data_IF_324414130930
#
_entry.id   IF_324414130930
#
_cell.length_a   1.000
_cell.length_b   1.000
_cell.length_c   1.000
_cell.angle_alpha   90.00
_cell.angle_beta   90.00
_cell.angle_gamma   90.00
#
_symmetry.space_group_name_H-M   'P 1'
#
loop_
_entity.id
_entity.type
_entity.pdbx_description
1 polymer ?
#
# COMPACT_ATOMS: atom_id res chain seq x y z
N UNK A 1 -9.44 1.72 23.06
CA UNK A 1 -10.92 1.33 22.72
C UNK A 1 -11.18 0.00 23.02
N UNK A 2 -12.00 -0.06 23.22
CA UNK A 2 -12.23 -1.77 23.67
C UNK A 2 -12.13 -2.95 22.52
N UNK A 3 -11.56 -4.21 22.66
CA UNK A 3 -11.46 -5.33 21.56
C UNK A 3 -12.79 -5.47 21.12
N UNK A 4 -13.17 -5.75 19.88
CA UNK A 4 -14.73 -6.12 19.23
C UNK A 4 -15.41 -4.49 19.04
N UNK A 5 -14.76 -3.45 19.32
CA UNK A 5 -15.48 -2.48 19.27
C UNK A 5 -16.24 -2.19 17.51
N UNK A 6 -17.29 -1.79 17.41
CA UNK A 6 -17.81 -1.92 15.67
C UNK A 6 -17.02 -0.47 15.73
N UNK A 7 -16.47 -0.52 13.77
CA UNK A 7 -15.86 0.68 13.15
C UNK A 7 -16.82 1.92 13.71
N UNK A 8 -17.86 1.96 13.03
CA UNK A 8 -19.12 2.77 13.77
C UNK A 8 -19.12 3.54 14.99
N UNK A 9 -18.93 2.95 15.65
CA UNK A 9 -18.88 3.07 17.23
C UNK A 9 -17.88 3.85 17.74
N UNK A 10 -16.15 3.44 17.47
CA UNK A 10 -15.26 4.09 17.23
C UNK A 10 -14.74 5.50 16.60
N UNK A 11 -15.58 5.75 14.99
CA UNK A 11 -15.71 6.78 14.60
C UNK A 11 -16.60 7.89 15.37
N UNK A 12 -17.91 7.30 15.96
CA UNK A 12 -18.32 8.54 16.92
C UNK A 12 -17.67 8.65 18.34
N UNK A 13 -17.24 7.89 18.66
CA UNK A 13 -17.14 8.14 20.19
C UNK A 13 -16.38 9.40 20.52
N UNK A 14 -17.01 10.13 21.80
CA UNK A 14 -17.29 11.52 22.05
C UNK A 14 -15.59 12.00 22.65
N UNK A 15 -14.81 10.85 22.45
CA UNK A 15 -13.51 11.30 22.13
C UNK A 15 -12.89 11.33 21.23
N UNK A 16 -13.13 11.01 20.58
CA UNK A 16 -13.07 10.88 18.87
C UNK A 16 -12.15 12.34 18.60
N UNK A 17 -10.89 12.68 18.45
CA UNK A 17 -9.89 13.91 17.74
C UNK A 17 -10.36 13.90 16.36
N UNK A 18 -10.92 12.72 15.75
CA UNK A 18 -11.24 12.99 14.31
C UNK A 18 -12.41 13.40 13.87
N UNK A 19 -12.21 14.25 13.08
CA UNK A 19 -13.11 15.27 12.28
C UNK A 19 -14.55 14.66 11.58
N UNK A 20 -15.49 14.91 11.88
CA UNK A 20 -16.86 14.03 11.87
C UNK A 20 -17.11 13.94 9.97
N UNK A 21 -16.51 15.09 9.17
CA UNK A 21 -16.57 14.79 8.04
C UNK A 21 -15.33 13.31 7.66
N UNK A 22 -14.14 12.92 8.13
CA UNK A 22 -13.64 12.55 7.81
C UNK A 22 -14.21 10.53 8.24
N UNK A 23 -14.82 10.56 9.52
CA UNK A 23 -15.46 9.62 9.85
C UNK A 23 -16.31 9.25 8.87
N UNK A 24 -17.26 9.64 8.30
CA UNK A 24 -18.44 9.97 7.49
C UNK A 24 -17.72 9.33 6.51
N UNK A 25 -16.43 9.93 5.85
CA UNK A 25 -15.98 9.23 4.62
C UNK A 25 -15.74 7.97 4.32
N UNK A 26 -14.50 7.23 5.81
CA UNK A 26 -14.72 6.36 6.40
C UNK A 26 -15.32 5.24 6.58
N UNK A 27 -16.65 5.24 7.00
CA UNK A 27 -17.45 4.90 7.49
C UNK A 27 -17.92 4.25 5.62
N UNK A 28 -18.54 5.26 4.70
CA UNK A 28 -18.87 4.89 3.28
C UNK A 28 -18.15 3.52 2.60
N UNK A 29 -16.80 4.30 2.95
CA UNK A 29 -15.02 3.62 2.38
C UNK A 29 -15.64 1.72 2.94
N UNK A 30 -15.82 1.89 4.60
CA UNK A 30 -15.84 0.50 4.68
C UNK A 30 -17.08 0.14 4.26
N UNK A 31 -18.40 0.46 4.18
CA UNK A 31 -19.62 -0.06 3.57
C UNK A 31 -18.92 -0.61 2.22
N UNK A 32 -18.57 0.11 1.64
CA UNK A 32 -18.13 -0.19 0.26
C UNK A 32 -17.60 -1.54 0.04
N UNK A 33 -16.52 -1.23 1.24
CA UNK A 33 -15.69 -2.66 1.15
C UNK A 33 -16.33 -4.19 1.37
N UNK A 34 -17.36 -3.80 2.88
CA UNK A 34 -18.05 -5.25 3.08
C UNK A 34 -18.88 -5.62 1.71
N UNK A 35 -19.62 -4.43 0.63
CA UNK A 35 -19.83 -4.96 0.13
C UNK A 35 -19.10 -5.70 -1.66
N UNK A 36 -18.24 -5.04 -1.72
CA UNK A 36 -17.28 -5.65 -2.70
C UNK A 36 -16.62 -7.07 -1.96
N UNK A 37 -16.57 -6.80 -0.86
CA UNK A 37 -15.78 -8.68 -0.46
C UNK A 37 -16.98 -9.61 0.07
N UNK A 38 -18.07 -9.21 -0.29
CA UNK A 38 -19.36 -10.20 -0.44
C UNK A 38 -19.53 -10.50 -1.83
N UNK A 39 -19.24 -9.53 -2.83
CA UNK A 39 -19.10 -10.31 -4.23
C UNK A 39 -17.68 -10.93 -4.29
N UNK A 40 -16.61 -10.65 -4.27
CA UNK A 40 -15.33 -11.23 -4.64
C UNK A 40 -15.64 -12.78 -3.52
N UNK A 41 -16.31 -12.93 -2.28
CA UNK A 41 -16.32 -14.35 -2.00
C UNK A 41 -17.35 -15.05 -2.56
N UNK A 42 -18.13 -14.28 -3.46
CA UNK A 42 -18.83 -15.56 -4.16
C UNK A 42 -18.20 -15.77 -5.62
N UNK A 43 -17.35 -15.24 -5.91
CA UNK A 43 -15.80 -15.95 -7.49
C UNK A 43 -16.93 -15.94 -8.59
N UNK A 44 -16.74 -16.95 -9.10
CA UNK A 44 -17.01 -17.09 -10.75
C UNK A 44 -18.76 -17.11 -10.15
N UNK A 45 -19.82 -17.35 -9.03
CA UNK A 45 -20.98 -17.42 -8.80
C UNK A 45 -21.79 -15.83 -9.04
N UNK A 46 -20.58 -15.09 -8.82
CA UNK A 46 -21.24 -14.04 -9.04
C UNK A 46 -20.77 -12.68 -10.36
N UNK A 47 -20.89 -14.28 -11.26
CA UNK A 47 -20.47 -13.71 -12.95
C UNK A 47 -19.02 -13.85 -13.07
N UNK A 48 -18.56 -13.58 -14.41
CA UNK A 48 -17.46 -13.25 -14.73
C UNK A 48 -16.38 -12.12 -14.37
N UNK A 49 -15.89 -11.80 -13.23
CA UNK A 49 -15.52 -10.86 -12.96
C UNK A 49 -13.99 -10.93 -12.78
N UNK A 50 -13.35 -11.99 -13.69
CA UNK A 50 -12.09 -11.59 -14.09
C UNK A 50 -12.34 -11.42 -15.71
N UNK A 51 -13.45 -11.14 -16.55
CA UNK A 51 -13.24 -10.75 -17.67
C UNK A 51 -12.73 -9.75 -18.32
N UNK A 52 -11.72 -10.21 -19.27
CA UNK A 52 -11.02 -8.69 -19.74
C UNK A 52 -12.14 -7.66 -20.36
N UNK A 53 -11.75 -6.55 -20.57
CA UNK A 53 -12.39 -5.80 -20.93
C UNK A 53 -11.89 -4.93 -22.06
N UNK A 54 -12.30 -4.87 -23.41
CA UNK A 54 -11.11 -4.17 -24.45
C UNK A 54 -11.08 -2.55 -24.14
N UNK A 55 -10.69 -2.29 -23.33
CA UNK A 55 -10.28 -1.37 -22.91
C UNK A 55 -9.16 -1.23 -21.59
N UNK A 56 -8.11 -0.21 -21.55
CA UNK A 56 -7.17 -0.30 -20.44
C UNK A 56 -7.53 1.05 -20.04
N UNK A 57 -6.96 0.77 -18.60
CA UNK A 57 -7.46 2.12 -17.88
C UNK A 57 -6.37 3.59 -18.41
N UNK A 58 -6.19 4.20 -17.48
CA UNK A 58 -5.51 5.51 -17.63
C UNK A 58 -3.98 5.35 -17.87
N UNK A 59 -3.43 4.97 -16.75
CA UNK A 59 -2.15 3.95 -16.96
C UNK A 59 -2.05 2.98 -17.79
N UNK A 60 -2.45 2.55 -18.94
CA UNK A 60 -2.57 1.37 -20.14
C UNK A 60 -2.55 0.18 -19.60
N UNK A 61 -3.26 -0.07 -18.42
CA UNK A 61 -3.42 -1.52 -17.71
C UNK A 61 -4.14 -2.40 -18.08
N UNK A 62 -4.73 -3.37 -18.16
CA UNK A 62 -5.22 -4.02 -19.10
C UNK A 62 -6.86 -4.08 -17.58
N UNK A 63 -7.78 -3.66 -17.84
CA UNK A 63 -8.95 -3.21 -16.75
C UNK A 63 -10.16 -4.67 -16.93
N UNK A 64 -10.49 -4.98 -15.41
CA UNK A 64 -11.29 -6.23 -15.43
C UNK A 64 -12.53 -5.75 -15.00
N UNK A 65 -13.74 -6.72 -14.61
CA UNK A 65 -14.81 -6.21 -14.80
C UNK A 65 -14.97 -5.61 -13.21
N UNK A 66 -14.47 -6.52 -12.54
CA UNK A 66 -13.84 -6.25 -11.16
C UNK A 66 -13.49 -4.98 -10.46
N UNK A 67 -12.49 -4.24 -11.18
CA UNK A 67 -12.65 -3.03 -11.04
C UNK A 67 -13.24 -1.97 -10.96
N UNK A 68 -13.84 -2.02 -12.58
CA UNK A 68 -15.21 -1.20 -12.90
C UNK A 68 -16.21 -1.60 -11.48
N UNK A 69 -16.43 -2.51 -11.18
CA UNK A 69 -17.95 -2.66 -10.23
C UNK A 69 -17.31 -2.12 -8.94
N UNK A 70 -16.01 -2.28 -8.87
CA UNK A 70 -15.36 -1.70 -7.24
C UNK A 70 -15.10 0.00 -7.36
N UNK A 71 -14.87 0.25 -8.84
CA UNK A 71 -14.64 1.58 -8.53
C UNK A 71 -16.59 2.52 -8.56
N UNK A 72 -17.01 1.85 -8.89
CA UNK A 72 -18.68 2.12 -9.12
C UNK A 72 -19.10 2.56 -7.41
N UNK A 73 -19.43 0.93 -6.48
CA UNK A 73 -19.37 0.48 -5.41
C UNK A 73 -18.96 2.17 -4.82
N UNK A 74 -17.58 2.17 -4.92
CA UNK A 74 -17.04 2.89 -3.64
C UNK A 74 -17.27 4.73 -4.07
N UNK A 75 -17.24 4.97 -5.52
CA UNK A 75 -17.85 6.64 -5.82
C UNK A 75 -19.22 6.66 -5.37
N UNK A 76 -20.11 5.70 -5.79
CA UNK A 76 -21.74 5.67 -5.15
C UNK A 76 -22.02 5.76 -3.81
N UNK A 77 -20.89 4.53 -2.99
CA UNK A 77 -20.97 4.96 -1.39
C UNK A 77 -20.19 6.79 -0.77
N UNK A 78 -19.03 6.89 -2.15
CA UNK A 78 -18.73 8.26 -1.31
C UNK A 78 -19.98 9.69 -1.82
N UNK A 79 -20.62 9.01 -2.63
CA UNK A 79 -21.64 10.19 -2.98
C UNK A 79 -22.62 10.90 -1.27
N UNK A 80 -22.87 9.76 -0.91
CA UNK A 80 -23.64 10.24 0.41
C UNK A 80 -22.57 10.51 1.93
N UNK A 81 -21.53 11.12 1.47
CA UNK A 81 -20.51 11.42 2.56
C UNK A 81 -19.99 13.00 2.25
N UNK A 82 -19.12 13.69 3.13
CA UNK A 82 -19.06 15.18 2.77
C UNK A 82 -17.76 15.23 1.70
N UNK A 83 -17.96 14.64 0.38
CA UNK A 83 -16.37 14.45 -0.81
C UNK A 83 -16.81 15.39 -1.56
N UNK A 84 -15.87 16.00 -2.02
CA UNK A 84 -15.88 16.85 -2.85
C UNK A 84 -15.47 16.62 -4.54
N UNK A 85 -14.33 15.70 -4.04
CA UNK A 85 -13.37 14.91 -5.36
C UNK A 85 -13.15 13.94 -4.95
N UNK A 86 -13.45 13.03 -5.66
CA UNK A 86 -12.46 11.50 -5.76
C UNK A 86 -11.87 10.90 -7.31
N UNK A 87 -10.49 10.72 -6.91
CA UNK A 87 -9.68 10.80 -7.61
C UNK A 87 -9.19 9.24 -7.72
N UNK A 88 -9.38 8.36 -8.68
CA UNK A 88 -9.39 7.06 -8.93
C UNK A 88 -8.65 6.49 -9.42
N UNK A 89 -7.80 5.31 -9.27
CA UNK A 89 -7.10 4.74 -10.68
C UNK A 89 -7.41 4.29 -11.98
N UNK A 90 -8.99 4.02 -12.14
CA UNK A 90 -9.68 3.63 -12.84
C UNK A 90 -9.41 4.67 -14.01
N UNK A 91 -9.66 5.84 -13.44
CA UNK A 91 -10.04 7.16 -14.79
C UNK A 91 -8.98 7.69 -14.05
N UNK A 92 -9.23 8.00 -15.86
CA UNK A 92 -8.29 9.59 -16.04
C UNK A 92 -8.29 10.79 -15.58
N UNK A 93 -9.54 11.21 -15.45
CA UNK A 93 -9.89 12.37 -14.21
C UNK A 93 -10.18 12.38 -13.06
N UNK A 94 -10.45 13.01 -12.13
CA UNK A 94 -11.04 12.95 -11.01
C UNK A 94 -12.70 13.22 -11.16
N UNK A 95 -13.62 12.34 -10.11
CA UNK A 95 -14.96 12.65 -10.39
C UNK A 95 -15.07 13.82 -9.08
N UNK A 96 -15.82 14.94 -9.68
CA UNK A 96 -16.68 15.63 -9.12
C UNK A 96 -17.59 14.63 -8.68
N UNK A 97 -18.19 15.55 -7.74
CA UNK A 97 -19.23 14.89 -6.30
C UNK A 97 -20.28 15.88 -5.97
N UNK A 98 -19.69 16.63 -4.81
CA UNK A 98 -20.65 17.45 -3.86
C UNK A 98 -19.73 18.49 -4.06
N UNK A 99 -20.31 19.95 -4.82
CA UNK A 99 -19.26 21.19 -4.75
C UNK A 99 -19.14 21.92 -3.13
N UNK A 100 -19.97 21.02 -2.28
CA UNK A 100 -19.93 21.64 -1.19
C UNK A 100 -19.04 20.93 0.39
N UNK A 101 -18.46 20.07 -0.53
CA UNK A 101 -17.53 18.49 -0.02
C UNK A 101 -16.52 19.15 1.10
N UNK A 102 -15.91 18.91 1.92
CA UNK A 102 -14.62 19.45 2.90
C UNK A 102 -13.57 18.16 2.38
N UNK A 103 -13.90 17.46 1.71
CA UNK A 103 -12.51 16.03 1.30
C UNK A 103 -12.44 15.96 0.28
N UNK A 104 -11.53 15.89 -0.46
CA UNK A 104 -10.76 14.85 -1.59
C UNK A 104 -10.30 13.65 -0.95
N UNK A 105 -11.05 12.61 -1.93
CA UNK A 105 -10.69 11.19 -2.09
C UNK A 105 -9.34 10.58 -2.69
N UNK A 106 -8.42 9.92 -3.00
CA UNK A 106 -7.96 9.38 -3.18
C UNK A 106 -7.67 7.65 -3.69
N UNK A 107 -8.21 7.21 -4.59
CA UNK A 107 -8.58 5.51 -4.43
C UNK A 107 -8.23 4.59 -5.24
N UNK A 108 -7.29 3.64 -5.10
CA UNK A 108 -6.96 2.42 -5.83
C UNK A 108 -8.46 1.46 -5.27
N UNK A 109 -9.17 1.37 -6.28
CA UNK A 109 -10.31 0.62 -5.79
C UNK A 109 -10.49 -0.91 -5.78
N UNK A 110 -9.29 -1.53 -6.69
CA UNK A 110 -9.10 -2.65 -6.34
C UNK A 110 -7.42 -3.17 -6.59
N UNK A 111 -6.77 -3.12 -6.29
CA UNK A 111 -5.43 -3.19 -5.95
C UNK A 111 -4.58 -4.96 -6.55
N UNK A 112 -4.24 -5.51 -7.41
CA UNK A 112 -3.88 -6.49 -7.57
C UNK A 112 -4.54 -7.40 -8.39
N UNK A 113 -4.85 -6.18 -9.50
CA UNK A 113 -6.39 -7.09 -10.52
C UNK A 113 -5.54 -8.51 -11.31
N UNK A 114 -4.28 -8.30 -11.37
CA UNK A 114 -3.93 -9.51 -11.99
C UNK A 114 -4.20 -10.86 -10.74
N UNK A 115 -4.53 -10.60 -9.60
CA UNK A 115 -4.80 -11.94 -8.82
C UNK A 115 -6.38 -12.41 -9.04
N UNK A 116 -7.24 -11.16 -9.57
CA UNK A 116 -8.74 -11.59 -9.76
C UNK A 116 -8.73 -12.94 -10.86
N UNK A 117 -9.79 -14.26 -9.88
CA UNK A 117 -10.24 -15.47 -10.80
C UNK A 117 -9.10 -16.34 -10.18
N UNK A 118 -7.99 -15.96 -9.39
CA UNK A 118 -7.36 -16.59 -9.12
C UNK A 118 -7.31 -17.34 -7.66
N UNK A 119 -8.11 -17.14 -6.69
CA UNK A 119 -8.17 -17.19 -5.51
C UNK A 119 -7.38 -16.46 -4.38
N UNK A 120 -6.82 -15.45 -4.74
CA UNK A 120 -5.28 -15.05 -4.25
C UNK A 120 -5.85 -13.34 -3.58
N UNK A 121 -5.18 -13.04 -2.58
CA UNK A 121 -5.27 -11.58 -1.78
C UNK A 121 -5.56 -10.33 -3.10
N UNK A 122 -6.49 -10.03 -3.13
CA UNK A 122 -7.02 -8.63 -3.61
C UNK A 122 -7.02 -7.38 -2.45
N UNK A 123 -7.19 -6.19 -2.95
CA UNK A 123 -7.79 -5.23 -2.15
C UNK A 123 -8.15 -4.17 -2.45
N UNK A 124 -8.81 -2.91 -1.24
CA UNK A 124 -8.37 -1.06 -1.88
C UNK A 124 -7.61 -0.91 -1.23
N UNK A 125 -7.00 -0.13 -1.93
CA UNK A 125 -6.38 1.40 -1.16
C UNK A 125 -6.77 2.56 -1.15
N UNK A 126 -6.81 3.85 -0.08
CA UNK A 126 -7.52 5.26 0.11
C UNK A 126 -6.61 5.93 0.58
N UNK A 127 -6.27 7.28 0.35
CA UNK A 127 -6.25 8.35 0.96
C UNK A 127 -6.90 9.69 1.23
N UNK A 128 -7.26 10.31 2.22
CA UNK A 128 -7.82 11.39 2.24
C UNK A 128 -7.46 12.56 2.74
N UNK A 129 -7.77 13.74 1.70
CA UNK A 129 -7.19 14.86 1.95
C UNK A 129 -8.33 16.13 2.33
N UNK A 130 -8.12 17.13 3.24
CA UNK A 130 -9.19 18.42 3.20
C UNK A 130 -9.44 19.21 1.87
N UNK A 131 -10.40 18.81 1.12
CA UNK A 131 -10.73 19.73 0.37
C UNK A 131 -10.73 21.41 0.74
N UNK A 132 -10.27 21.96 -0.20
CA UNK A 132 -10.28 23.53 0.10
C UNK A 132 -10.29 24.28 -1.58
N UNK A 133 -11.70 24.88 -1.60
CA UNK A 133 -11.56 25.81 -3.62
C UNK A 133 -10.25 25.92 -3.41
N UNK A 134 -10.09 25.98 -5.06
CA UNK A 134 -9.28 25.93 -5.98
C UNK A 134 -7.48 24.95 -5.88
N UNK A 135 -8.12 24.04 -4.32
CA UNK A 135 -6.56 23.38 -4.45
C UNK A 135 -6.75 22.39 -4.90
N UNK A 136 -5.45 22.04 -5.85
CA UNK A 136 -5.67 20.34 -6.08
C UNK A 136 -5.62 19.41 -5.77
N UNK A 137 -6.13 18.46 -6.12
CA UNK A 137 -5.95 16.83 -5.56
C UNK A 137 -4.60 16.51 -5.56
N UNK A 138 -3.66 16.80 -7.03
CA UNK A 138 -2.17 17.03 -6.42
C UNK A 138 -1.34 17.34 -5.34
N UNK A 139 -1.69 16.89 -4.34
CA UNK A 139 -0.11 16.98 -2.83
C UNK A 139 0.67 15.98 -2.54
N UNK A 140 1.79 16.46 -1.99
CA UNK A 140 2.09 15.70 -0.79
C UNK A 140 1.68 14.99 -0.38
N UNK A 141 2.19 13.58 0.34
CA UNK A 141 1.52 12.20 0.74
C UNK A 141 1.46 12.73 2.21
N UNK A 142 2.43 13.62 2.25
CA UNK A 142 2.63 14.50 4.06
C UNK A 142 1.41 15.32 4.30
N UNK A 143 0.26 15.84 3.18
CA UNK A 143 -1.10 16.57 3.64
C UNK A 143 -2.32 15.28 3.82
N UNK A 144 -1.81 13.90 3.19
CA UNK A 144 -2.79 12.87 4.03
C UNK A 144 -3.05 12.82 5.21
N UNK A 145 -4.69 13.62 5.50
CA UNK A 145 -5.13 13.79 6.98
C UNK A 145 -5.84 12.23 7.36
N UNK A 146 -6.01 10.90 6.36
CA UNK A 146 -6.16 9.82 6.87
C UNK A 146 -6.27 9.29 6.12
N UNK A 147 -5.60 7.78 5.69
CA UNK A 147 -5.49 6.27 4.85
C UNK A 147 -6.27 5.45 5.19
N UNK A 148 -6.18 4.21 4.60
CA UNK A 148 -6.71 3.04 5.04
C UNK A 148 -6.10 2.07 3.94
N UNK A 149 -6.10 0.70 3.87
CA UNK A 149 -6.30 0.29 3.02
C UNK A 149 -7.28 -1.01 3.76
N UNK A 150 -8.12 -2.00 2.53
CA UNK A 150 -8.74 -3.19 2.71
C UNK A 150 -7.87 -4.28 2.06
N UNK A 151 -7.93 -5.63 2.78
CA UNK A 151 -7.48 -6.51 2.11
C UNK A 151 -8.71 -8.30 2.34
N UNK A 152 -8.79 -8.09 0.97
CA UNK A 152 -10.04 -9.49 0.44
C UNK A 152 -9.10 -10.53 0.38
N UNK A 153 -9.24 -11.32 1.30
CA UNK A 153 -8.62 -12.82 1.21
C UNK A 153 -9.14 -13.54 2.55
N UNK A 154 -8.32 -14.67 3.34
CA UNK A 154 -8.94 -15.36 4.13
C UNK A 154 -10.22 -14.82 5.17
N UNK A 155 -9.62 -13.45 5.62
CA UNK A 155 -10.81 -12.43 6.57
C UNK A 155 -10.23 -11.46 5.30
N UNK A 156 -11.87 -10.66 5.69
CA UNK A 156 -11.29 -9.20 5.06
C UNK A 156 -10.92 -8.46 6.60
N UNK A 157 -9.72 -7.70 6.49
CA UNK A 157 -9.45 -6.71 6.84
C UNK A 157 -9.18 -5.08 6.90
N UNK A 158 -10.01 -3.93 7.25
CA UNK A 158 -9.63 -2.92 7.29
C UNK A 158 -8.41 -2.52 7.70
N UNK A 159 -7.37 -1.69 7.47
CA UNK A 159 -6.22 -1.16 7.94
C UNK A 159 -6.77 0.09 8.11
N UNK A 160 -6.96 1.26 8.94
CA UNK A 160 -6.92 2.25 8.59
C UNK A 160 -6.27 3.58 10.28
N UNK A 161 -5.80 4.28 9.43
CA UNK A 161 -5.38 5.73 10.28
C UNK A 161 -5.58 6.63 10.11
N UNK A 162 -6.75 7.78 11.02
CA UNK A 162 -7.27 9.22 11.16
C UNK A 162 -6.83 10.01 11.79
N UNK A 163 -5.38 10.04 11.36
CA UNK A 163 -4.46 10.87 12.50
C UNK A 163 -3.96 10.67 12.93
N UNK A 164 -4.16 9.71 13.97
CA UNK A 164 -3.70 8.82 14.84
C UNK A 164 -2.95 7.64 14.67
N UNK A 165 -2.77 6.57 15.82
CA UNK A 165 -2.38 5.30 15.57
C UNK A 165 -2.70 4.68 14.10
N UNK A 166 -2.54 3.68 13.87
CA UNK A 166 -2.71 2.50 12.57
C UNK A 166 -3.65 1.38 13.14
N UNK A 167 -4.86 1.43 12.95
CA UNK A 167 -5.88 0.39 13.90
C UNK A 167 -6.39 -0.71 12.87
N UNK A 168 -6.95 -1.88 12.78
CA UNK A 168 -7.08 -3.06 12.35
C UNK A 168 -8.34 -3.64 12.66
N UNK A 169 -9.16 -3.31 11.84
CA UNK A 169 -10.53 -3.46 11.61
C UNK A 169 -10.84 -5.27 10.53
N UNK A 170 -11.78 -6.26 11.62
CA UNK A 170 -12.38 -7.33 11.05
C UNK A 170 -13.52 -7.42 10.44
N UNK A 171 -14.01 -7.73 9.29
CA UNK A 171 -15.70 -8.14 8.75
C UNK A 171 -15.86 -9.11 9.51
N UNK A 172 -16.53 -8.65 10.42
CA UNK A 172 -18.20 -9.71 11.11
C UNK A 172 -19.14 -9.93 9.80
N UNK A 173 -18.45 -10.97 9.42
CA UNK A 173 -19.64 -10.97 8.06
C UNK A 173 -21.18 -11.85 8.31
N UNK A 174 -21.15 -11.59 9.41
CA UNK A 174 -22.64 -12.20 10.15
C UNK A 174 -23.31 -10.86 10.62
N UNK A 175 -22.86 -10.07 10.85
CA UNK A 175 -22.91 -8.41 11.62
C UNK A 175 -22.82 -7.60 10.49
N UNK A 176 -22.16 -8.23 9.25
CA UNK A 176 -22.04 -6.96 8.16
C UNK A 176 -21.42 -5.78 8.73
N UNK A 177 -20.60 -6.30 9.85
CA UNK A 177 -19.80 -4.94 10.46
C UNK A 177 -18.25 -5.11 10.69
N UNK A 178 -16.83 -3.76 10.42
CA UNK A 178 -16.01 -3.88 10.57
C UNK A 178 -16.02 -4.14 11.94
N UNK A 179 -15.15 -4.73 12.91
CA UNK A 179 -14.38 -4.78 14.22
C UNK A 179 -13.28 -4.88 14.75
N UNK A 180 -13.16 -4.02 15.63
CA UNK A 180 -11.39 -3.48 16.42
C UNK A 180 -10.83 -5.04 16.56
N UNK A 181 -9.99 -5.26 15.67
CA UNK A 181 -9.03 -6.33 16.43
C UNK A 181 -7.77 -6.15 16.63
N UNK A 182 -7.24 -4.88 15.97
CA UNK A 182 -5.83 -4.49 16.67
C UNK A 182 -5.73 -2.68 16.95
N UNK A 183 -5.64 -2.62 17.97
CA UNK A 183 -6.10 -1.08 18.89
C UNK A 183 -4.44 -0.36 18.06
N UNK A 184 -3.62 -0.83 18.11
CA UNK A 184 -2.52 -0.33 17.75
C UNK A 184 -1.53 -1.26 16.87
N UNK A 185 -0.96 -0.39 15.69
CA UNK A 185 -0.30 -1.14 14.96
C UNK A 185 1.54 -0.64 14.96
N UNK A 186 2.45 -1.59 15.42
CA UNK A 186 3.50 -1.33 15.47
C UNK A 186 4.48 -1.93 14.56
N UNK A 187 4.98 -1.59 13.61
CA UNK A 187 6.01 -2.54 13.16
C UNK A 187 7.25 -3.00 13.46
N UNK A 188 7.26 -4.35 13.96
CA UNK A 188 8.51 -4.96 14.17
C UNK A 188 9.70 -4.75 14.17
N UNK A 189 10.70 -4.70 14.53
CA UNK A 189 12.18 -4.17 14.36
C UNK A 189 12.94 -5.28 13.57
N UNK A 190 13.77 -5.53 13.29
CA UNK A 190 14.89 -6.36 12.90
C UNK A 190 14.93 -7.89 11.91
N UNK A 191 13.01 -7.57 12.04
CA UNK A 191 12.75 -8.91 11.15
C UNK A 191 13.45 -9.53 10.19
N UNK A 192 14.09 -10.46 9.60
CA UNK A 192 14.92 -10.90 8.26
C UNK A 192 14.00 -11.69 7.18
N UNK A 193 13.14 -10.37 7.04
CA UNK A 193 12.25 -10.80 5.87
C UNK A 193 12.01 -9.45 4.69
N UNK A 194 11.98 -10.30 3.30
CA UNK A 194 12.22 -9.53 2.46
C UNK A 194 10.80 -9.60 1.67
N UNK A 195 10.20 -8.99 0.85
CA UNK A 195 9.41 -9.14 -0.30
C UNK A 195 9.91 -8.21 -1.72
N UNK A 196 10.03 -9.37 -2.28
CA UNK A 196 10.26 -8.68 -3.95
C UNK A 196 10.13 -9.59 -5.28
N UNK A 197 10.07 -9.23 -6.27
CA UNK A 197 9.53 -9.74 -7.75
C UNK A 197 10.70 -10.35 -7.74
N UNK A 198 11.23 -11.58 -7.55
CA UNK A 198 12.62 -12.11 -7.66
C UNK A 198 12.77 -12.33 -9.28
N UNK A 199 11.47 -12.26 -10.26
CA UNK A 199 11.71 -12.57 -11.67
C UNK A 199 12.28 -11.51 -12.47
N UNK A 200 12.37 -10.59 -11.81
CA UNK A 200 13.04 -8.96 -12.18
C UNK A 200 14.28 -8.82 -11.87
N UNK A 201 14.85 -9.76 -10.61
CA UNK A 201 16.55 -9.76 -10.69
C UNK A 201 17.32 -8.50 -11.80
N UNK A 202 17.62 -9.74 -13.39
CA UNK A 202 18.44 -9.63 -14.35
C UNK A 202 17.96 -7.91 -14.69
N UNK A 203 17.01 -6.69 -14.32
CA UNK A 203 16.48 -5.89 -14.67
C UNK A 203 16.79 -4.81 -13.91
N UNK A 204 17.20 -5.23 -12.14
CA UNK A 204 17.46 -4.38 -11.29
C UNK A 204 18.54 -3.53 -11.15
N UNK A 205 18.84 -2.67 -10.88
CA UNK A 205 20.28 -1.73 -10.66
C UNK A 205 21.01 -2.59 -9.57
N UNK A 206 22.74 -2.32 -9.25
CA UNK A 206 23.56 -3.24 -8.62
C UNK A 206 23.16 -3.21 -7.68
N UNK A 207 22.55 -1.36 -6.61
CA UNK A 207 22.72 -1.85 -5.46
C UNK A 207 21.28 -2.82 -5.14
N UNK A 208 20.12 -2.59 -6.01
CA UNK A 208 18.96 -4.12 -5.14
C UNK A 208 19.54 -5.30 -5.64
N UNK A 209 20.36 -5.62 -6.89
CA UNK A 209 20.80 -6.67 -6.91
C UNK A 209 22.06 -7.09 -5.68
N UNK A 210 22.81 -6.26 -5.47
CA UNK A 210 23.64 -6.51 -3.90
C UNK A 210 22.95 -6.67 -2.81
N UNK A 211 22.28 -5.83 -2.55
CA UNK A 211 21.01 -6.25 -1.12
C UNK A 211 20.37 -7.60 -1.05
N UNK A 212 20.01 -8.16 -2.30
CA UNK A 212 19.04 -9.40 -2.30
C UNK A 212 20.47 -10.35 -2.27
N UNK A 213 21.48 -10.65 -2.85
CA UNK A 213 22.35 -11.18 -3.16
C UNK A 213 23.26 -11.32 -1.52
N UNK A 214 23.26 -10.55 -0.60
CA UNK A 214 23.97 -10.43 0.52
C UNK A 214 22.80 -10.98 1.66
N UNK A 215 21.71 -11.25 1.34
CA UNK A 215 20.22 -11.20 2.63
C UNK A 215 20.41 -13.02 1.76
N UNK A 216 20.94 -13.34 0.65
CA UNK A 216 21.00 -15.03 0.29
C UNK A 216 22.37 -15.45 0.80
N UNK A 217 23.21 -15.03 1.15
CA UNK A 217 24.32 -15.51 1.97
C UNK A 217 23.87 -16.01 3.14
N UNK A 218 23.17 -15.40 3.85
CA UNK A 218 22.67 -16.03 5.21
C UNK A 218 23.58 -15.61 6.32
N UNK A 219 23.34 -16.23 7.48
CA UNK A 219 24.50 -16.12 8.89
C UNK A 219 26.14 -15.50 7.88
N UNK A 220 26.58 -16.21 7.09
CA UNK A 220 27.65 -16.21 7.12
C UNK A 220 28.76 -15.45 6.57
N UNK A 221 27.22 -14.23 5.55
CA UNK A 221 27.04 -13.21 4.82
C UNK A 221 27.21 -11.82 5.19
N UNK A 222 27.49 -11.01 4.79
CA UNK A 222 27.59 -9.48 5.10
C UNK A 222 26.51 -8.78 6.42
N UNK A 223 25.16 -9.80 5.94
CA UNK A 223 23.74 -9.11 6.97
C UNK A 223 23.59 -10.31 8.07
N UNK A 224 24.79 -11.14 8.18
CA UNK A 224 24.60 -11.98 9.39
C UNK A 224 23.21 -12.82 10.03
N UNK A 225 22.42 -12.54 8.70
CA UNK A 225 20.83 -13.31 9.27
C UNK A 225 20.90 -14.06 8.32
N UNK A 226 19.69 -15.00 7.99
CA UNK A 226 19.58 -15.88 7.36
C UNK A 226 18.01 -15.11 7.06
N UNK A 227 17.74 -14.21 5.69
CA UNK A 227 16.67 -13.78 5.15
C UNK A 227 14.97 -14.78 4.48
N UNK A 228 14.44 -14.61 4.62
CA UNK A 228 13.09 -15.31 3.91
C UNK A 228 12.33 -14.09 2.78
N UNK A 229 12.39 -14.82 1.94
CA UNK A 229 11.78 -14.13 0.66
C UNK A 229 10.67 -14.15 1.18
N UNK A 230 9.11 -13.20 1.38
CA UNK A 230 7.74 -13.47 0.80
C UNK A 230 7.41 -12.66 0.08
N UNK A 231 6.67 -12.77 -1.18
CA UNK A 231 6.10 -11.99 -1.95
C UNK A 231 4.93 -12.83 -2.57
N UNK A 232 3.54 -12.09 -2.04
CA UNK A 232 2.38 -12.37 -2.47
C UNK A 232 1.66 -11.85 -3.34
N UNK A 233 2.38 -10.95 -4.37
CA UNK A 233 1.94 -10.09 -5.87
C UNK A 233 0.61 -9.63 -5.13
N UNK A 234 0.52 -9.05 -4.31
CA UNK A 234 -0.86 -7.70 -3.73
C UNK A 234 0.44 -6.79 -2.94
N UNK A 235 0.02 -6.01 -2.72
CA UNK A 235 0.87 -4.14 -2.13
C UNK A 235 0.05 -4.50 -0.57
N UNK A 236 -1.51 -4.86 -0.89
CA UNK A 236 -2.06 -4.85 0.49
C UNK A 236 -1.58 -6.11 0.97
N UNK A 237 -1.62 -7.59 0.80
CA UNK A 237 -1.32 -8.43 1.14
C UNK A 237 -0.07 -8.01 1.83
N UNK A 238 1.24 -7.60 0.91
CA UNK A 238 2.62 -7.65 1.45
C UNK A 238 2.49 -6.67 2.36
N UNK A 239 1.98 -5.30 2.49
CA UNK A 239 1.68 -3.94 3.53
C UNK A 239 1.09 -4.50 4.96
N UNK A 240 0.11 -5.45 4.90
CA UNK A 240 -0.64 -6.06 6.12
C UNK A 240 0.42 -7.05 6.84
N UNK A 241 0.98 -7.47 6.21
CA UNK A 241 2.42 -8.90 6.36
C UNK A 241 3.58 -8.04 7.27
N UNK A 242 3.98 -6.88 6.28
CA UNK A 242 4.47 -5.92 6.76
C UNK A 242 4.80 -5.57 8.16
N UNK A 243 3.45 -4.99 8.17
CA UNK A 243 2.86 -4.09 9.40
C UNK A 243 2.35 -5.40 10.55
N UNK A 244 2.40 -6.32 10.62
CA UNK A 244 2.41 -6.74 11.90
C UNK A 244 3.59 -8.29 11.71
N UNK A 245 4.71 -8.31 11.05
CA UNK A 245 5.63 -9.00 11.03
C UNK A 245 6.97 -8.18 11.09
N UNK A 246 6.92 -7.12 10.35
CA UNK A 246 7.99 -6.14 10.12
C UNK A 246 8.67 -6.83 8.72
N UNK A 247 10.21 -7.01 8.58
CA UNK A 247 10.98 -6.80 7.28
C UNK A 247 11.32 -5.57 6.42
N UNK A 248 11.20 -5.98 5.13
CA UNK A 248 10.88 -4.71 3.91
C UNK A 248 10.53 -5.19 3.13
N UNK A 249 9.69 -4.47 2.29
CA UNK A 249 8.66 -4.61 0.62
C UNK A 249 9.79 -3.65 0.17
N UNK A 250 10.01 -4.32 -1.59
CA UNK A 250 10.64 -3.73 -2.72
C UNK A 250 9.78 -3.68 -4.07
N UNK A 251 10.01 -2.82 -3.91
CA UNK A 251 9.24 -2.46 -5.82
C UNK A 251 10.48 -1.35 -6.37
N UNK A 252 11.48 -1.88 -6.42
CA UNK A 252 12.01 -1.02 -7.63
C UNK A 252 12.00 -0.84 -9.15
N UNK A 253 12.84 0.42 -9.16
CA UNK A 253 12.40 1.11 -10.16
C UNK A 253 13.52 0.11 -11.16
N UNK A 254 13.36 -0.29 -12.27
CA UNK A 254 14.14 -0.83 -13.20
C UNK A 254 14.92 -0.87 -14.56
N UNK A 255 15.34 -1.40 -14.93
CA UNK A 255 16.31 -1.05 -16.37
C UNK A 255 15.36 -1.07 -17.63
N UNK A 256 14.10 -1.04 -17.59
CA UNK A 256 13.53 -1.13 -18.92
C UNK A 256 12.53 0.07 -18.71
N UNK A 257 12.54 0.59 -19.95
CA UNK A 257 12.28 2.06 -20.08
C UNK A 257 10.54 2.06 -19.46
N UNK A 258 9.62 1.33 -19.57
CA UNK A 258 8.19 0.73 -19.10
C UNK A 258 8.09 1.01 -17.68
N UNK A 259 9.34 0.50 -16.88
CA UNK A 259 9.59 0.40 -15.49
C UNK A 259 10.77 1.16 -14.67
N UNK A 260 11.30 2.38 -15.76
CA UNK A 260 12.01 3.32 -15.07
C UNK A 260 11.61 4.33 -14.31
N UNK A 261 10.54 4.36 -13.83
CA UNK A 261 10.12 5.62 -12.89
C UNK A 261 10.01 4.60 -11.83
N UNK A 262 9.35 3.62 -11.96
CA UNK A 262 8.45 2.45 -11.20
C UNK A 262 7.45 1.77 -11.41
N UNK A 263 6.55 1.45 -10.79
CA UNK A 263 4.80 0.85 -11.34
C UNK A 263 4.32 1.19 -10.83
N UNK A 264 4.34 1.40 -9.07
CA UNK A 264 3.08 1.83 -8.57
C UNK A 264 2.46 3.12 -8.75
N UNK A 265 1.59 3.58 -8.52
CA UNK A 265 1.63 5.32 -8.43
C UNK A 265 1.69 5.92 -7.36
N UNK A 266 2.28 7.38 -7.40
CA UNK A 266 2.07 7.91 -6.30
C UNK A 266 1.27 8.71 -5.09
N UNK A 267 -0.46 9.06 -6.15
CA UNK A 267 -1.42 9.45 -5.47
C UNK A 267 -1.98 8.82 -4.68
N UNK A 268 -2.47 6.97 -5.04
CA UNK A 268 -3.62 6.42 -4.73
C UNK A 268 -3.02 4.92 -4.05
N UNK A 269 -1.67 4.54 -4.41
CA UNK A 269 -1.06 3.27 -3.63
C UNK A 269 -0.08 3.95 -2.69
N UNK A 270 1.07 4.46 -3.13
CA UNK A 270 2.27 4.93 -2.43
C UNK A 270 1.84 5.89 -1.55
N UNK A 271 1.26 7.06 -1.86
CA UNK A 271 1.21 7.84 -0.30
C UNK A 271 0.35 7.55 0.46
N UNK A 272 -0.78 6.40 0.18
CA UNK A 272 -1.49 6.03 1.50
C UNK A 272 -0.88 5.14 1.86
N UNK A 273 -0.10 3.96 1.66
CA UNK A 273 0.69 3.24 2.06
C UNK A 273 1.76 3.43 3.04
N UNK A 274 2.62 4.50 2.27
CA UNK A 274 3.61 5.37 3.37
C UNK A 274 3.09 5.66 4.19
N UNK A 275 1.72 6.56 4.31
CA UNK A 275 1.40 7.10 5.34
C UNK A 275 1.16 6.60 6.53
N UNK A 276 0.76 4.97 6.31
CA UNK A 276 0.32 3.79 7.12
C UNK A 276 1.60 3.51 7.83
N UNK A 277 2.75 3.09 6.81
CA UNK A 277 3.90 2.13 7.03
C UNK A 277 4.46 3.07 8.14
N UNK A 278 4.81 5.09 8.17
CA UNK A 278 5.42 5.35 9.09
C UNK A 278 4.44 5.73 10.25
N UNK A 279 2.86 5.76 10.46
CA UNK A 279 2.56 5.86 11.55
C UNK A 279 2.64 4.62 12.11
N UNK A 280 2.85 3.60 11.76
CA UNK A 280 3.10 2.16 12.40
C UNK A 280 4.33 1.99 12.96
N UNK A 281 5.50 3.60 12.49
CA UNK A 281 6.60 3.47 13.19
C UNK A 281 8.15 2.90 11.86
N UNK A 282 7.52 2.79 10.72
CA UNK A 282 7.82 2.46 9.40
C UNK A 282 8.55 3.73 8.87
N UNK A 283 9.39 3.27 7.87
CA UNK A 283 9.89 4.17 6.61
C UNK A 283 9.48 3.82 5.61
N UNK A 284 9.04 4.64 4.68
CA UNK A 284 9.23 4.59 3.12
C UNK A 284 9.74 5.74 2.13
N UNK A 285 10.26 5.14 1.16
CA UNK A 285 11.15 5.43 0.36
C UNK A 285 10.92 5.38 -1.25
N UNK A 286 11.54 6.03 -2.09
CA UNK A 286 11.74 6.02 -3.88
C UNK A 286 12.63 5.16 -3.91
N UNK A 287 13.55 4.94 -3.20
CA UNK A 287 14.82 4.52 -2.76
C UNK A 287 16.18 5.80 -2.65
N UNK A 288 15.66 6.92 -2.30
CA UNK A 288 16.51 8.20 -2.58
C UNK A 288 15.55 9.39 -1.47
N UNK A 289 14.42 9.29 -1.84
CA UNK A 289 13.35 10.59 -1.31
C UNK A 289 12.69 10.04 -0.45
N UNK A 290 11.85 10.55 1.14
CA UNK A 290 10.68 9.77 1.67
C UNK A 290 9.49 10.01 0.63
N UNK A 291 8.86 9.53 0.90
CA UNK A 291 7.68 8.83 -0.76
C UNK A 291 6.40 10.19 0.09
N UNK A 292 6.54 10.50 1.30
CA UNK A 292 5.32 11.41 1.78
C UNK A 292 5.65 12.62 1.09
N UNK A 293 6.98 13.21 0.89
CA UNK A 293 7.44 14.66 0.40
C UNK A 293 7.28 14.63 -1.37
N UNK A 294 7.17 13.13 -1.97
CA UNK A 294 6.79 13.55 -3.36
C UNK A 294 5.51 14.56 -3.50
N UNK A 295 6.10 15.16 -4.69
CA UNK A 295 4.85 16.28 -4.97
C UNK A 295 4.41 15.54 -6.62
N UNK A 296 3.28 14.67 -6.66
CA UNK A 296 2.79 14.16 -7.89
C UNK A 296 2.33 15.83 -8.98
N UNK A 297 3.09 15.03 -10.32
CA UNK A 297 3.06 16.22 -11.44
C UNK A 297 1.83 15.60 -12.38
N UNK A 298 1.27 14.28 -11.97
CA UNK A 298 -0.13 13.92 -12.70
C UNK A 298 -0.70 12.78 -11.59
N UNK A 299 -2.38 12.47 -11.95
CA UNK A 299 -2.72 11.38 -11.71
C UNK A 299 -2.39 10.26 -11.29
N UNK A 300 -1.65 9.83 -12.37
CA UNK A 300 -0.73 8.68 -12.80
C UNK A 300 0.40 8.12 -12.48
N UNK A 301 1.32 9.22 -11.91
CA UNK A 301 2.22 9.35 -11.79
C UNK A 301 3.15 8.18 -11.19
N UNK A 302 3.99 7.57 -11.47
CA UNK A 302 4.59 6.47 -10.79
C UNK A 302 5.40 6.65 -10.44
N UNK A 303 5.97 6.00 -9.20
CA UNK A 303 7.14 5.94 -8.23
C UNK A 303 7.45 4.51 -8.00
N UNK A 304 9.25 4.16 -7.31
CA UNK A 304 9.72 2.93 -7.17
C UNK A 304 8.76 3.44 -5.61
N UNK A 305 8.76 2.01 -4.93
CA UNK A 305 8.33 2.15 -3.62
C UNK A 305 9.12 0.64 -2.88
N UNK A 306 9.48 1.17 -1.69
CA UNK A 306 10.40 0.70 -0.58
C UNK A 306 9.95 1.04 0.66
N UNK A 307 9.32 0.30 1.69
CA UNK A 307 8.79 0.46 2.64
C UNK A 307 9.05 -0.66 4.22
N UNK A 308 8.78 -0.60 4.86
CA UNK A 308 8.91 -1.31 6.24
C UNK A 308 9.49 -0.79 7.57
N UNK A 309 10.61 -1.74 8.29
CA UNK A 309 11.43 -1.48 9.21
C UNK A 309 12.39 -0.13 9.18
N UNK A 310 12.50 0.43 9.84
CA UNK A 310 13.14 1.66 9.27
C UNK A 310 14.94 1.58 9.01
N UNK A 311 15.15 0.60 9.99
CA UNK A 311 16.49 -0.14 9.47
C UNK A 311 16.81 -0.90 8.93
N UNK A 312 15.55 -1.66 7.81
CA UNK A 312 16.16 -2.10 6.55
C UNK A 312 15.82 -1.29 5.78
N UNK A 313 15.17 -0.18 5.70
CA UNK A 313 14.71 0.97 4.92
C UNK A 313 16.15 1.40 4.48
N UNK A 314 16.67 2.02 5.56
CA UNK A 314 17.86 2.65 5.41
C UNK A 314 18.97 1.62 4.97
N UNK A 315 19.10 0.78 5.45
CA UNK A 315 20.19 -0.54 4.90
C UNK A 315 19.70 -0.20 3.14
N UNK A 316 18.59 -0.86 2.73
CA UNK A 316 18.63 -0.34 1.05
C UNK A 316 19.05 0.92 0.43
N UNK A 317 18.76 1.58 1.13
CA UNK A 317 18.85 3.39 0.27
C UNK A 317 20.44 3.31 0.58
N UNK A 318 21.50 2.73 1.80
CA UNK A 318 22.76 2.55 1.36
C UNK A 318 23.42 1.85 0.30
N UNK A 319 22.66 0.85 -0.06
CA UNK A 319 22.84 0.11 -1.40
C UNK A 319 22.66 0.38 -2.35
N UNK A 320 21.43 0.78 -2.63
CA UNK A 320 21.22 1.89 -3.76
C UNK A 320 21.99 3.47 -3.73
N UNK A 321 22.42 3.64 -3.19
CA UNK A 321 23.55 4.86 -2.75
C UNK A 321 24.95 4.06 -3.40
N UNK A 322 25.36 3.24 -3.32
CA UNK A 322 26.40 2.65 -3.26
C UNK A 322 27.54 2.45 -2.53
N UNK A 323 26.85 3.15 -1.66
CA UNK A 323 28.18 3.25 0.01
C UNK A 323 28.25 1.10 0.45
N UNK A 324 27.61 0.88 0.32
CA UNK A 324 27.50 -0.27 0.84
C UNK A 324 28.15 -1.34 0.10
N UNK A 325 27.77 -1.45 -1.39
CA UNK A 325 28.52 -2.55 -2.37
C UNK A 325 29.74 -2.71 -3.00
N UNK A 326 30.61 -1.83 -2.17
CA UNK A 326 32.19 -2.02 -3.15
C UNK A 326 33.22 -2.11 -2.20
N UNK A 327 33.23 -2.09 -0.78
CA UNK A 327 34.46 -2.39 0.33
C UNK A 327 33.98 -4.22 0.62
N UNK A 328 32.74 -4.68 0.49
CA UNK A 328 32.54 -6.06 0.97
C UNK A 328 32.87 -6.48 0.07
N UNK A 329 32.69 -6.25 -1.38
CA UNK A 329 32.64 -7.51 -2.66
C UNK A 329 34.01 -7.62 -3.03
N UNK A 330 34.85 -6.51 -2.74
CA UNK A 330 36.44 -6.19 -3.21
C UNK A 330 37.36 -7.69 -2.35
N UNK A 331 38.06 -8.48 -3.54
CA UNK A 331 38.36 -9.32 -2.78
C UNK A 331 39.56 -9.65 -1.92
N UNK A 332 40.11 -8.27 -1.68
CA UNK A 332 41.10 -7.88 -0.80
C UNK A 332 40.71 -7.77 0.67
N UNK A 333 39.40 -7.24 0.85
CA UNK A 333 38.50 -6.93 1.73
C UNK A 333 37.20 -8.06 2.33
N UNK A 334 37.47 -9.00 1.57
CA UNK A 334 36.42 -10.54 1.94
C UNK A 334 36.61 -10.99 2.76
N UNK A 335 35.72 -12.05 3.54
CA UNK A 335 36.27 -12.84 4.56
C UNK A 335 36.80 -14.17 3.93
N UNK A 336 37.20 -14.25 2.45
CA UNK A 336 37.93 -15.25 1.98
C UNK A 336 39.53 -15.29 1.78
N UNK A 337 39.63 -14.12 2.44
CA UNK A 337 41.36 -13.28 2.17
C UNK A 337 42.03 -14.98 2.95
N UNK A 338 43.31 -14.85 2.47
CA UNK A 338 44.48 -15.78 2.57
C UNK A 338 45.21 -16.07 4.01
N UNK A 339 44.09 -15.00 4.74
CA UNK A 339 44.44 -14.77 6.06
C UNK A 339 43.25 -15.43 7.25
N UNK A 340 42.08 -16.45 6.82
CA UNK A 340 41.81 -17.61 7.87
C UNK A 340 42.44 -18.52 8.06
N UNK A 341 42.95 -18.18 9.54
CA UNK A 341 43.60 -19.59 10.22
C UNK A 341 42.52 -20.29 10.69
#
# INVERSE_FOLDING_TARGET
MAFGSTLELCLNSSGSRVRSDVAAAVAALARGAAELSDLIAQGPLAGDLAAERDAVNASGDGQKELDLVAHDIFVGRLRAAPVAVVASEEWAEPVALDPAGTLGVVIDPLDGSANIGLNVSVGTIFGIYAAAPGEPILRPGSRVIAAGFVVYGPQTSLVVSLGGDVEIFTLDRRAGAFRLTVERVAIPANTPEYAINASNYRHWDEGVRAFIDDCHEGEGGPREANFNMRWIASLVADTFRILLRGGVFLYPADRRRAYARGRLRVVYEANPIAYLVERAGGAATDGARRILDLVPASLHERTPLIFGCPERVACVERYLAGRDSMVERSPLFGRRGLLRA
#
